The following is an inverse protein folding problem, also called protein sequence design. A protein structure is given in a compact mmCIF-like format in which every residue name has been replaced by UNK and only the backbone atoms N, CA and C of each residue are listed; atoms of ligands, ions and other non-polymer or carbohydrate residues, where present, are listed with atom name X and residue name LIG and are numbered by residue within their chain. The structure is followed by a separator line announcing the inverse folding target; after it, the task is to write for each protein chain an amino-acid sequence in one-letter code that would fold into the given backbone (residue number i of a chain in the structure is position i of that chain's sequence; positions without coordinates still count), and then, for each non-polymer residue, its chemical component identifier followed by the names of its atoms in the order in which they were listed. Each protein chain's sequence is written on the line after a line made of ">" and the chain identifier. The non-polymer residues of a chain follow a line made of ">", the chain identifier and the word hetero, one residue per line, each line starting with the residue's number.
data_IF_595894806849
#
_entry.id   IF_595894806849
#
_cell.length_a   1.000
_cell.length_b   1.000
_cell.length_c   1.000
_cell.angle_alpha   90.00
_cell.angle_beta   90.00
_cell.angle_gamma   90.00
#
_symmetry.space_group_name_H-M   'P 1'
#
loop_
_entity.id
_entity.type
_entity.pdbx_description
1 polymer ?
#
# COMPACT_ATOMS: atom_id res chain seq x y z
N UNK A 1 61.45 -53.14 34.40
CA UNK A 1 60.89 -52.10 35.04
C UNK A 1 61.25 -50.99 35.31
N UNK A 2 60.43 -50.47 35.01
CA UNK A 2 59.63 -50.06 36.08
C UNK A 2 60.36 -48.72 37.36
N UNK A 3 60.56 -46.87 37.03
CA UNK A 3 59.23 -46.60 36.64
C UNK A 3 58.98 -44.96 37.38
N UNK A 4 58.45 -43.95 36.65
CA UNK A 4 58.28 -42.96 36.55
C UNK A 4 58.89 -41.76 37.36
N UNK A 5 58.99 -40.50 36.44
CA UNK A 5 58.90 -39.25 36.94
C UNK A 5 58.26 -38.54 35.59
N UNK A 6 56.84 -38.32 36.45
CA UNK A 6 55.95 -37.53 35.25
C UNK A 6 56.10 -35.91 35.71
N UNK A 7 56.24 -35.20 34.78
CA UNK A 7 56.03 -33.58 33.97
C UNK A 7 54.75 -32.96 34.13
N UNK A 8 54.66 -32.36 34.57
CA UNK A 8 53.27 -31.52 34.57
C UNK A 8 53.40 -30.94 33.59
N UNK A 9 52.78 -30.80 32.49
CA UNK A 9 52.41 -29.95 31.25
C UNK A 9 51.41 -28.93 31.61
N UNK A 10 51.75 -28.11 31.73
CA UNK A 10 50.58 -26.52 31.82
C UNK A 10 50.35 -26.44 30.43
N UNK A 11 48.66 -26.75 30.47
CA UNK A 11 47.92 -26.73 28.96
C UNK A 11 47.71 -24.88 29.62
N UNK A 12 48.29 -23.67 28.76
CA UNK A 12 47.81 -22.66 29.14
C UNK A 12 46.60 -22.21 27.67
N UNK A 13 45.13 -22.98 28.32
CA UNK A 13 44.06 -22.58 27.41
C UNK A 13 43.79 -21.14 27.12
N UNK A 14 44.16 -20.63 25.97
CA UNK A 14 43.99 -19.10 25.72
C UNK A 14 42.40 -19.36 25.28
N UNK A 15 41.49 -19.12 26.53
CA UNK A 15 39.85 -18.59 26.18
C UNK A 15 40.04 -17.01 25.47
N UNK A 16 40.04 -17.42 23.22
CA UNK A 16 40.05 -16.12 23.09
C UNK A 16 38.79 -15.97 22.97
N UNK A 17 38.33 -14.66 24.07
CA UNK A 17 36.53 -13.91 24.42
C UNK A 17 36.24 -13.55 22.92
N UNK A 18 35.81 -13.98 22.02
CA UNK A 18 34.78 -13.47 20.73
C UNK A 18 33.91 -12.68 21.62
N UNK A 19 34.07 -11.44 22.01
CA UNK A 19 32.81 -10.25 22.07
C UNK A 19 31.83 -10.73 20.98
N UNK A 20 31.50 -12.06 20.88
CA UNK A 20 30.20 -11.86 19.98
C UNK A 20 29.18 -10.49 20.72
N UNK A 21 29.10 -9.48 19.71
CA UNK A 21 28.36 -8.25 20.19
C UNK A 21 27.52 -8.67 19.75
N UNK A 22 26.43 -9.14 21.01
CA UNK A 22 24.81 -9.35 20.65
C UNK A 22 24.53 -7.81 20.09
N UNK A 23 24.11 -7.76 18.44
CA UNK A 23 23.57 -6.94 18.06
C UNK A 23 22.30 -6.99 18.52
N UNK A 24 21.79 -6.48 19.54
CA UNK A 24 20.33 -6.17 19.29
C UNK A 24 19.54 -6.54 18.18
N UNK A 25 18.65 -7.41 17.89
CA UNK A 25 17.81 -7.30 16.46
C UNK A 25 17.28 -5.88 16.44
N UNK A 26 17.62 -5.19 15.52
CA UNK A 26 17.14 -3.84 15.37
C UNK A 26 15.67 -4.02 14.91
N UNK A 27 14.94 -3.65 15.77
CA UNK A 27 13.41 -3.26 15.35
C UNK A 27 13.28 -2.64 14.13
N UNK A 28 12.76 -3.40 13.15
CA UNK A 28 12.51 -2.89 11.83
C UNK A 28 11.21 -2.27 12.08
N UNK A 29 11.68 -1.00 11.19
CA UNK A 29 11.34 -0.03 10.81
C UNK A 29 9.54 -0.09 10.88
N UNK A 30 8.43 1.15 11.66
CA UNK A 30 7.44 0.84 11.72
C UNK A 30 6.89 1.88 10.55
N UNK A 31 5.83 1.54 9.31
CA UNK A 31 5.22 2.21 8.62
C UNK A 31 5.12 4.03 9.03
N UNK A 32 4.86 4.39 10.20
CA UNK A 32 5.01 5.49 11.38
C UNK A 32 6.04 6.00 10.77
N UNK A 33 7.08 5.37 11.52
CA UNK A 33 8.34 6.11 11.66
C UNK A 33 8.76 6.21 9.70
N UNK A 34 9.00 5.57 9.02
CA UNK A 34 9.26 5.32 7.68
C UNK A 34 8.34 6.80 7.24
N UNK A 35 7.44 7.08 6.91
CA UNK A 35 6.90 8.11 6.60
C UNK A 35 7.16 9.33 7.00
N UNK A 36 7.37 9.58 8.55
CA UNK A 36 7.92 10.56 9.04
C UNK A 36 9.62 10.89 8.50
N UNK A 37 9.96 10.33 8.11
CA UNK A 37 10.84 10.64 7.36
C UNK A 37 11.22 11.47 5.86
N UNK A 38 9.91 11.44 5.48
CA UNK A 38 9.90 12.18 3.79
C UNK A 38 9.66 13.68 4.92
N UNK A 39 9.75 14.71 3.89
CA UNK A 39 9.51 16.25 4.08
C UNK A 39 7.79 16.17 4.24
N UNK A 40 7.44 17.06 5.25
CA UNK A 40 5.91 17.21 5.42
C UNK A 40 5.36 17.23 3.99
N UNK A 41 5.77 18.48 3.38
CA UNK A 41 4.90 19.09 2.06
C UNK A 41 4.94 17.88 0.80
N UNK A 42 6.09 17.13 0.67
CA UNK A 42 6.27 16.01 -0.12
C UNK A 42 5.77 14.98 0.30
N UNK A 43 5.03 14.39 1.53
CA UNK A 43 4.21 13.30 2.40
C UNK A 43 2.82 13.59 1.59
N UNK A 44 2.19 15.29 2.19
CA UNK A 44 1.11 15.75 1.33
C UNK A 44 0.86 15.45 -0.14
N UNK A 45 1.97 16.03 -0.78
CA UNK A 45 1.77 15.49 -2.14
C UNK A 45 1.54 13.96 -2.58
N UNK A 46 2.49 13.13 -1.83
CA UNK A 46 2.31 11.51 -2.22
C UNK A 46 1.02 11.39 -1.75
N UNK A 47 0.67 11.55 -0.53
CA UNK A 47 -0.44 10.69 0.03
C UNK A 47 -1.98 10.96 -0.55
N UNK A 48 -1.69 12.84 -1.34
CA UNK A 48 -2.63 13.28 -1.84
C UNK A 48 -3.67 14.36 -0.68
N UNK A 49 -3.90 15.33 -1.03
CA UNK A 49 -5.05 16.08 -0.36
C UNK A 49 -7.09 15.41 -0.66
N UNK A 50 -7.29 14.78 0.22
CA UNK A 50 -8.58 14.16 0.11
C UNK A 50 -9.46 14.18 1.39
N UNK A 51 -9.65 15.52 1.26
CA UNK A 51 -10.34 16.13 2.87
C UNK A 51 -12.16 16.43 2.18
N UNK A 52 -12.92 15.42 2.85
CA UNK A 52 -14.22 15.30 2.95
C UNK A 52 -14.83 17.23 2.38
N UNK A 53 -15.92 16.69 1.31
CA UNK A 53 -16.57 18.08 1.56
C UNK A 53 -17.78 17.79 2.75
N UNK A 54 -18.80 19.02 2.44
CA UNK A 54 -19.74 18.81 3.87
C UNK A 54 -20.57 17.47 3.20
N UNK A 55 -20.43 16.65 2.30
CA UNK A 55 -21.38 15.52 2.36
C UNK A 55 -20.80 14.04 2.81
N UNK A 56 -19.34 14.80 3.08
CA UNK A 56 -18.58 13.50 3.17
C UNK A 56 -17.45 12.79 2.47
N UNK A 57 -17.77 13.39 0.97
CA UNK A 57 -17.44 12.33 -0.29
C UNK A 57 -16.02 13.39 -0.59
N UNK A 58 -15.28 12.26 -0.92
CA UNK A 58 -13.93 12.72 -1.31
C UNK A 58 -13.65 12.06 -2.91
N UNK A 59 -12.44 12.00 -3.80
CA UNK A 59 -12.30 11.72 -4.77
C UNK A 59 -13.51 11.41 -5.97
N UNK A 60 -13.60 10.39 -6.72
CA UNK A 60 -14.85 10.63 -7.51
C UNK A 60 -16.55 10.77 -7.29
N UNK A 61 -16.56 10.19 -5.91
CA UNK A 61 -17.62 10.67 -5.30
C UNK A 61 -17.86 12.42 -4.92
N UNK A 62 -16.85 12.52 -4.97
CA UNK A 62 -16.75 14.26 -4.56
C UNK A 62 -16.95 15.05 -6.28
N UNK A 63 -16.12 14.37 -6.87
CA UNK A 63 -16.30 15.28 -7.95
C UNK A 63 -17.52 14.75 -8.78
N UNK A 64 -18.08 13.52 -8.10
CA UNK A 64 -19.97 13.65 -9.20
C UNK A 64 -20.41 13.90 -8.60
N UNK A 65 -20.22 14.64 -6.92
CA UNK A 65 -22.19 15.48 -6.08
C UNK A 65 -22.47 14.35 -5.61
N UNK A 66 -22.31 13.07 -5.72
CA UNK A 66 -23.10 11.81 -5.27
C UNK A 66 -22.45 11.02 -5.05
N UNK A 67 -23.04 10.00 -3.73
CA UNK A 67 -22.23 8.31 -3.78
C UNK A 67 -22.73 7.74 -5.06
N UNK A 68 -21.07 7.51 -5.47
CA UNK A 68 -20.74 6.52 -6.75
C UNK A 68 -20.66 4.51 -5.53
N UNK A 69 -19.60 4.57 -5.24
CA UNK A 69 -19.33 3.42 -4.75
C UNK A 69 -18.32 3.40 -3.33
N UNK A 70 -17.83 2.87 -2.64
CA UNK A 70 -16.93 3.00 -1.45
C UNK A 70 -15.18 2.98 -1.71
N UNK A 71 -14.89 2.46 -3.23
CA UNK A 71 -13.57 2.21 -3.62
C UNK A 71 -12.96 3.93 -3.58
N UNK A 72 -13.88 4.68 -4.28
CA UNK A 72 -13.24 6.01 -4.37
C UNK A 72 -12.98 6.90 -3.48
N UNK A 73 -13.41 6.72 -2.35
CA UNK A 73 -13.58 7.53 -0.93
C UNK A 73 -12.20 7.03 0.11
N UNK A 74 -11.24 5.92 -0.75
CA UNK A 74 -9.80 5.61 -0.02
C UNK A 74 -8.94 6.40 0.55
N UNK A 75 -8.97 7.93 -0.14
CA UNK A 75 -8.19 8.75 -0.39
C UNK A 75 -8.25 9.73 1.07
N UNK A 76 -9.92 9.04 1.79
CA UNK A 76 -9.86 9.75 2.96
C UNK A 76 -8.93 9.37 4.38
N UNK A 77 -8.78 7.75 4.21
CA UNK A 77 -7.84 7.21 5.09
C UNK A 77 -6.16 7.53 4.69
N UNK A 78 -6.18 7.66 3.29
CA UNK A 78 -4.77 8.25 3.08
C UNK A 78 -4.63 9.76 3.57
N UNK A 79 -5.52 10.62 3.52
CA UNK A 79 -5.52 11.56 4.72
C UNK A 79 -5.47 11.71 5.88
N UNK A 80 -5.73 11.16 6.46
CA UNK A 80 -5.93 10.47 8.05
C UNK A 80 -4.36 10.00 8.39
N UNK A 81 -3.63 9.03 7.64
CA UNK A 81 -2.16 8.75 7.43
C UNK A 81 -1.45 10.13 7.68
N UNK A 82 -1.82 11.08 6.47
CA UNK A 82 -0.89 12.24 6.69
C UNK A 82 -1.21 12.98 7.77
N UNK A 83 -2.41 12.87 8.39
CA UNK A 83 -2.45 13.91 9.61
C UNK A 83 -2.09 13.52 11.14
N UNK A 84 -2.14 11.83 11.03
CA UNK A 84 -1.41 11.33 12.40
C UNK A 84 0.38 11.55 12.31
N UNK A 85 1.01 10.93 10.71
CA UNK A 85 2.27 11.22 10.72
C UNK A 85 2.94 12.55 10.96
N UNK A 86 1.80 13.83 10.53
CA UNK A 86 2.71 14.87 10.71
C UNK A 86 2.38 15.66 12.06
N UNK A 87 1.41 14.99 12.82
CA UNK A 87 0.69 15.65 14.26
C UNK A 87 -0.19 16.53 13.81
N UNK A 88 -0.61 16.91 12.59
CA UNK A 88 -1.83 17.43 12.16
C UNK A 88 -3.21 16.79 12.57
N UNK A 89 -3.26 16.76 13.67
CA UNK A 89 -4.83 16.15 14.57
C UNK A 89 -6.14 16.44 13.63
N UNK A 90 -5.93 17.71 13.20
CA UNK A 90 -7.37 18.66 12.94
C UNK A 90 -7.19 18.05 11.53
N UNK A 91 -6.59 17.64 10.96
CA UNK A 91 -6.36 17.34 9.09
C UNK A 91 -6.72 16.21 8.83
N UNK A 92 -6.29 14.91 10.40
CA UNK A 92 -6.91 14.02 10.71
C UNK A 92 -7.87 13.75 11.35
N UNK A 93 -9.00 14.35 12.26
CA UNK A 93 -10.08 14.26 12.48
C UNK A 93 -10.75 14.71 11.22
N UNK A 94 -10.56 15.93 10.39
CA UNK A 94 -11.61 15.90 9.39
C UNK A 94 -11.53 15.32 8.50
N UNK A 95 -10.45 14.55 7.71
CA UNK A 95 -10.06 13.10 6.77
C UNK A 95 -10.96 12.70 7.24
N UNK A 96 -11.32 11.67 8.61
CA UNK A 96 -11.82 10.76 9.36
C UNK A 96 -13.33 10.62 8.86
N UNK A 97 -14.39 12.27 8.69
CA UNK A 97 -15.52 12.23 8.09
C UNK A 97 -15.93 10.89 7.19
N UNK A 98 -14.57 11.04 5.98
CA UNK A 98 -15.03 10.42 5.19
C UNK A 98 -14.57 8.84 4.92
N UNK A 99 -14.31 8.14 6.30
CA UNK A 99 -14.48 6.95 6.53
C UNK A 99 -16.03 6.96 6.76
N UNK A 100 -16.36 7.68 8.61
CA UNK A 100 -17.57 7.33 8.56
C UNK A 100 -18.95 7.58 7.58
N UNK A 101 -18.90 8.58 6.64
CA UNK A 101 -19.20 8.40 5.58
C UNK A 101 -19.30 7.00 5.04
N UNK A 102 -18.63 6.88 4.23
CA UNK A 102 -18.37 5.39 3.44
C UNK A 102 -18.82 4.12 4.39
N UNK A 103 -18.97 3.86 5.74
CA UNK A 103 -19.08 3.08 6.76
C UNK A 103 -20.78 3.43 6.88
N UNK A 104 -21.34 4.75 6.29
CA UNK A 104 -22.70 5.16 6.50
C UNK A 104 -23.37 4.10 5.47
N UNK A 105 -22.87 3.95 4.30
CA UNK A 105 -23.26 3.18 3.14
C UNK A 105 -23.00 1.99 3.10
N UNK A 106 -22.83 1.71 4.60
CA UNK A 106 -22.44 -0.22 4.52
C UNK A 106 -23.69 -0.80 4.89
N UNK A 107 -24.15 -1.97 3.79
CA UNK A 107 -25.26 -2.66 3.79
C UNK A 107 -25.26 -4.11 4.84
N UNK A 108 -26.06 -4.64 5.15
CA UNK A 108 -26.46 -5.92 6.16
C UNK A 108 -25.77 -6.41 5.73
N UNK A 109 -25.58 -7.10 4.44
CA UNK A 109 -24.58 -8.19 4.68
C UNK A 109 -23.17 -7.49 4.38
N UNK A 110 -22.70 -6.57 4.67
CA UNK A 110 -21.01 -6.01 5.13
C UNK A 110 -20.94 -5.45 4.00
N UNK A 111 -21.49 -5.83 2.59
CA UNK A 111 -20.76 -5.05 1.32
C UNK A 111 -21.17 -3.11 1.55
N UNK A 112 -20.89 -2.70 0.34
CA UNK A 112 -21.60 -0.89 0.37
C UNK A 112 -22.37 -1.05 -0.51
N UNK A 113 -23.25 0.06 -0.44
CA UNK A 113 -24.40 0.42 -1.78
C UNK A 113 -23.29 0.89 -3.08
N UNK A 114 -23.62 0.99 -3.93
CA UNK A 114 -22.91 1.26 -5.25
C UNK A 114 -24.13 1.85 -6.03
N UNK A 115 -24.09 2.81 -6.55
CA UNK A 115 -24.75 3.42 -7.88
C UNK A 115 -24.17 3.38 -9.26
N UNK A 116 -24.72 3.70 -10.13
CA UNK A 116 -24.06 3.82 -11.48
C UNK A 116 -23.01 4.80 -11.43
N UNK A 117 -21.62 4.73 -12.21
CA UNK A 117 -20.93 5.77 -12.71
C UNK A 117 -20.92 5.86 -14.22
N UNK A 118 -20.90 7.80 -14.09
CA UNK A 118 -20.96 8.75 -15.31
C UNK A 118 -20.54 7.40 -16.28
N UNK A 119 -20.16 6.72 -16.76
CA UNK A 119 -19.48 5.86 -18.04
C UNK A 119 -20.88 4.69 -18.23
N UNK A 120 -21.65 4.36 -17.22
CA UNK A 120 -22.91 3.59 -17.05
C UNK A 120 -22.83 2.20 -17.07
N UNK A 121 -21.35 2.18 -16.27
CA UNK A 121 -20.78 1.01 -15.74
C UNK A 121 -21.26 0.92 -14.22
N UNK A 122 -21.35 0.08 -13.46
CA UNK A 122 -21.67 -0.19 -12.17
C UNK A 122 -21.14 -0.95 -11.50
N UNK A 123 -20.72 -0.74 -9.94
CA UNK A 123 -20.29 -1.65 -8.77
C UNK A 123 -21.37 -2.22 -7.96
N UNK A 124 -22.66 -2.66 -9.08
CA UNK A 124 -23.74 -3.18 -7.48
C UNK A 124 -23.51 -4.90 -7.88
N UNK A 125 -23.16 -5.66 -9.39
CA UNK A 125 -22.39 -6.66 -9.36
C UNK A 125 -21.63 -7.31 -8.80
N UNK A 126 -21.79 -8.40 -7.45
CA UNK A 126 -21.54 -9.16 -6.61
C UNK A 126 -19.74 -8.67 -6.68
N UNK A 127 -18.93 -9.45 -7.52
CA UNK A 127 -17.32 -9.33 -7.88
C UNK A 127 -17.02 -7.81 -8.08
N UNK A 128 -18.02 -7.18 -8.59
CA UNK A 128 -17.55 -5.19 -9.00
C UNK A 128 -17.42 -4.71 -7.50
N UNK A 129 -18.81 -5.21 -6.33
CA UNK A 129 -18.85 -4.65 -5.14
C UNK A 129 -17.79 -5.07 -4.21
N UNK A 130 -17.52 -6.31 -4.17
CA UNK A 130 -15.86 -7.00 -3.65
C UNK A 130 -14.70 -6.14 -4.30
N UNK A 131 -14.56 -5.66 -5.11
CA UNK A 131 -13.47 -5.20 -5.89
C UNK A 131 -13.27 -3.69 -5.17
N UNK A 132 -14.48 -2.64 -5.39
CA UNK A 132 -14.50 -1.57 -4.86
C UNK A 132 -14.70 -1.59 -3.40
N UNK A 133 -14.89 -2.41 -2.20
CA UNK A 133 -14.60 -2.98 -0.87
C UNK A 133 -13.34 -2.87 -0.74
N UNK A 134 -12.48 -3.71 -1.13
CA UNK A 134 -11.30 -4.53 -0.78
C UNK A 134 -10.03 -3.10 -1.19
N UNK A 135 -10.77 -1.93 -2.26
CA UNK A 135 -10.16 -0.65 -2.56
C UNK A 135 -10.33 -0.19 -1.67
N UNK A 136 -11.14 0.12 -1.26
CA UNK A 136 -11.68 0.97 0.62
C UNK A 136 -10.98 0.54 1.42
N UNK A 137 -11.19 -0.73 2.02
CA UNK A 137 -10.53 -1.37 3.20
C UNK A 137 -9.04 -1.74 3.40
N UNK A 138 -8.20 -1.58 2.15
CA UNK A 138 -6.66 -1.69 2.24
C UNK A 138 -5.79 -0.39 2.92
N UNK A 139 -7.02 0.67 2.36
CA UNK A 139 -6.33 2.01 3.37
C UNK A 139 -6.73 2.12 4.43
N UNK A 140 -8.14 1.90 4.58
CA UNK A 140 -8.48 1.41 5.72
C UNK A 140 -7.75 0.40 7.15
N UNK A 141 -7.17 -0.55 7.04
CA UNK A 141 -6.35 -1.43 7.62
C UNK A 141 -5.13 -0.91 7.54
N UNK A 142 -4.84 -0.23 6.53
CA UNK A 142 -3.46 0.67 6.78
C UNK A 142 -3.73 2.10 8.07
N UNK A 143 -4.62 3.07 7.89
CA UNK A 143 -4.83 4.38 8.87
C UNK A 143 -5.21 3.37 9.77
N UNK A 144 -5.25 2.50 10.57
CA UNK A 144 -5.60 1.93 11.62
C UNK A 144 -4.60 1.24 12.35
N UNK A 145 -4.04 0.73 11.77
CA UNK A 145 -2.49 0.03 11.85
C UNK A 145 -1.48 1.52 11.86
N UNK A 146 -1.41 2.63 11.13
CA UNK A 146 -0.48 3.75 11.03
C UNK A 146 -1.03 4.77 12.64
N UNK A 147 -2.29 4.49 12.79
CA UNK A 147 -2.69 5.33 14.06
C UNK A 147 -1.84 4.32 15.27
N UNK A 148 -2.28 3.12 15.59
CA UNK A 148 -1.36 1.91 16.34
C UNK A 148 0.05 2.49 16.76
N UNK A 149 0.67 2.22 15.64
CA UNK A 149 2.03 3.13 15.64
C UNK A 149 2.40 4.24 16.39
N UNK A 150 1.49 5.27 16.37
CA UNK A 150 1.75 6.66 16.55
C UNK A 150 1.51 6.76 17.91
N UNK A 151 2.24 8.04 18.84
CA UNK A 151 1.54 8.33 20.13
C UNK A 151 -0.03 8.87 20.00
N UNK A 152 -0.58 8.88 18.99
CA UNK A 152 -1.64 9.92 18.61
C UNK A 152 -2.94 8.44 18.85
N UNK A 153 -2.65 7.38 19.26
CA UNK A 153 -3.52 6.15 19.42
C UNK A 153 -5.12 6.64 20.06
N UNK A 154 -4.68 6.85 21.57
CA UNK A 154 -5.09 7.79 22.72
C UNK A 154 -6.83 8.61 21.70
N UNK A 155 -5.95 9.26 21.21
CA UNK A 155 -6.91 10.27 20.45
C UNK A 155 -8.09 9.84 19.44
N UNK A 156 -7.59 8.78 18.58
CA UNK A 156 -8.46 8.20 18.17
C UNK A 156 -9.15 6.83 18.83
N UNK A 157 -8.85 6.02 19.93
CA UNK A 157 -9.34 4.89 20.56
C UNK A 157 -10.97 4.48 20.46
N UNK A 158 -11.75 5.54 20.70
CA UNK A 158 -13.15 5.13 20.59
C UNK A 158 -13.41 5.20 19.24
N UNK A 159 -12.89 5.95 18.18
CA UNK A 159 -13.65 5.72 16.78
C UNK A 159 -12.58 4.34 16.31
N UNK A 160 -11.57 3.79 16.70
CA UNK A 160 -10.71 2.97 16.25
C UNK A 160 -11.76 1.45 16.99
N UNK A 161 -12.64 1.20 18.09
CA UNK A 161 -13.36 0.11 18.91
C UNK A 161 -14.44 0.78 18.41
N UNK A 162 -15.21 1.63 17.76
CA UNK A 162 -16.18 1.60 17.20
C UNK A 162 -16.00 1.29 15.73
N UNK A 163 -15.00 1.21 15.28
CA UNK A 163 -14.78 0.76 13.64
C UNK A 163 -14.65 -0.05 13.45
N UNK A 164 -14.57 -0.97 14.63
CA UNK A 164 -13.90 -2.65 14.57
C UNK A 164 -14.98 -3.20 14.22
N UNK A 165 -15.70 -3.66 14.72
CA UNK A 165 -17.28 -4.53 14.32
C UNK A 165 -17.93 -4.24 12.64
N UNK A 166 -17.67 -2.75 11.90
CA UNK A 166 -18.05 -2.63 10.83
C UNK A 166 -16.84 -2.80 9.81
N UNK A 167 -15.73 -3.26 10.30
CA UNK A 167 -14.72 -3.38 9.39
C UNK A 167 -14.74 -5.19 9.31
N UNK A 168 -15.15 -6.17 10.39
CA UNK A 168 -15.44 -7.39 10.34
C UNK A 168 -16.59 -7.87 9.62
N UNK A 169 -17.41 -6.69 9.95
CA UNK A 169 -18.34 -7.00 8.12
C UNK A 169 -18.32 -7.03 7.15
N UNK A 170 -17.27 -6.12 6.80
CA UNK A 170 -16.86 -5.62 5.72
C UNK A 170 -16.07 -6.68 5.09
N UNK A 171 -15.11 -7.09 5.62
CA UNK A 171 -14.06 -7.64 5.31
C UNK A 171 -14.79 -9.56 5.39
N UNK A 172 -15.91 -9.78 6.14
CA UNK A 172 -16.55 -10.77 5.85
C UNK A 172 -16.92 -11.27 4.69
N UNK A 173 -17.76 -10.10 4.00
CA UNK A 173 -18.33 -9.94 2.78
C UNK A 173 -17.23 -9.78 1.72
N UNK A 174 -16.23 -9.45 1.92
CA UNK A 174 -15.34 -9.64 0.81
C UNK A 174 -14.22 -10.74 0.84
N UNK A 175 -14.42 -11.56 1.89
CA UNK A 175 -14.16 -13.24 2.16
C UNK A 175 -14.56 -14.00 1.41
N UNK A 176 -16.37 -13.81 1.18
CA UNK A 176 -17.41 -14.46 0.87
C UNK A 176 -16.95 -14.30 -0.51
N UNK A 177 -16.33 -12.90 -1.10
CA UNK A 177 -16.41 -13.32 -2.59
C UNK A 177 -14.99 -13.54 -3.30
N UNK A 178 -14.38 -14.07 -2.61
CA UNK A 178 -12.48 -14.23 -2.66
C UNK A 178 -12.35 -15.31 -4.47
N UNK A 179 -13.40 -16.33 -4.39
CA UNK A 179 -13.49 -16.77 -6.19
C UNK A 179 -13.46 -15.47 -6.81
N UNK A 180 -13.94 -14.74 -6.74
CA UNK A 180 -14.17 -13.87 -7.78
C UNK A 180 -13.27 -12.88 -7.50
N UNK A 181 -12.37 -12.88 -7.24
CA UNK A 181 -11.18 -11.51 -6.72
C UNK A 181 -9.84 -12.20 -7.89
N UNK A 182 -9.48 -13.55 -7.91
CA UNK A 182 -8.74 -13.92 -9.11
C UNK A 182 -9.11 -14.04 -10.20
N UNK A 183 -10.14 -14.28 -10.23
CA UNK A 183 -11.41 -14.50 -11.55
C UNK A 183 -10.71 -12.91 -12.43
N UNK A 184 -11.86 -11.90 -11.46
CA UNK A 184 -11.75 -10.62 -12.07
C UNK A 184 -10.89 -9.66 -12.44
N UNK A 185 -9.39 -9.57 -10.95
CA UNK A 185 -8.23 -9.14 -11.11
C UNK A 185 -7.44 -9.64 -11.56
N UNK A 186 -7.40 -10.98 -11.84
CA UNK A 186 -5.68 -11.25 -12.23
C UNK A 186 -5.48 -10.51 -13.71
N UNK A 187 -6.06 -9.51 -14.78
CA UNK A 187 -5.39 -9.13 -16.32
C UNK A 187 -4.52 -7.56 -15.28
N UNK A 188 -4.74 -7.35 -13.90
CA UNK A 188 -4.45 -6.39 -13.16
C UNK A 188 -3.89 -6.75 -11.68
N UNK A 189 -2.53 -7.45 -12.07
CA UNK A 189 -1.75 -7.41 -10.82
C UNK A 189 -1.68 -6.74 -9.72
N UNK A 190 -1.43 -5.49 -10.06
CA UNK A 190 -1.85 -4.14 -8.71
C UNK A 190 -3.34 -4.31 -8.03
N UNK A 191 -4.25 -4.83 -8.73
CA UNK A 191 -5.19 -5.28 -8.08
C UNK A 191 -5.21 -6.46 -7.12
N UNK A 192 -4.46 -7.48 -7.61
CA UNK A 192 -4.32 -7.94 -6.54
C UNK A 192 -3.18 -8.33 -5.05
N UNK A 193 -2.27 -7.55 -5.47
CA UNK A 193 -1.92 -6.54 -4.50
C UNK A 193 -2.80 -5.68 -3.70
N UNK A 194 -3.90 -4.73 -3.96
CA UNK A 194 -4.78 -4.22 -3.23
C UNK A 194 -5.68 -5.15 -2.23
N UNK A 195 -6.01 -6.09 -3.10
CA UNK A 195 -6.91 -7.22 -2.20
C UNK A 195 -6.00 -7.80 -1.17
N UNK A 196 -4.42 -8.38 -1.50
CA UNK A 196 -3.97 -8.67 -0.74
C UNK A 196 -3.35 -7.66 1.18
N UNK A 197 -3.49 -6.59 0.34
CA UNK A 197 -3.30 -5.71 1.58
C UNK A 197 -4.55 -5.24 2.13
N UNK A 198 -5.54 -5.57 1.43
CA UNK A 198 -6.82 -5.46 2.36
C UNK A 198 -6.82 -6.64 3.37
N UNK A 199 -6.96 -7.80 3.11
CA UNK A 199 -7.05 -8.91 3.79
C UNK A 199 -5.72 -9.54 4.87
N UNK A 200 -4.59 -8.32 4.22
CA UNK A 200 -3.47 -8.62 5.34
C UNK A 200 -2.96 -7.35 6.14
N UNK A 201 -3.94 -6.31 6.10
CA UNK A 201 -3.71 -5.05 6.98
C UNK A 201 -4.80 -4.82 7.53
N UNK A 202 -6.25 -5.42 7.24
CA UNK A 202 -7.17 -5.28 8.31
C UNK A 202 -7.26 -6.85 8.99
N UNK A 203 -6.68 -7.74 8.52
CA UNK A 203 -6.44 -8.98 9.33
C UNK A 203 -5.31 -8.66 10.68
N UNK A 204 -4.63 -7.94 10.55
CA UNK A 204 -3.54 -7.70 11.16
C UNK A 204 -4.44 -6.34 12.70
N UNK A 205 -5.09 -5.38 12.03
CA UNK A 205 -5.92 -4.75 13.02
C UNK A 205 -7.06 -5.28 14.02
N UNK A 206 -7.37 -6.43 12.92
CA UNK A 206 -8.73 -7.40 13.45
C UNK A 206 -8.07 -8.63 14.20
N UNK A 207 -7.07 -8.43 14.36
CA UNK A 207 -6.09 -10.26 15.06
C UNK A 207 -7.05 -11.13 14.95
N UNK A 208 -7.34 -11.46 12.58
CA UNK A 208 -7.83 -12.21 12.39
C UNK A 208 -6.70 -12.99 11.62
N UNK A 209 -6.04 -14.37 12.01
CA UNK A 209 -5.23 -14.91 11.25
C UNK A 209 -5.46 -15.11 9.70
N UNK A 210 -6.60 -15.91 9.86
CA UNK A 210 -7.58 -16.26 8.18
C UNK A 210 -7.66 -15.38 7.12
N UNK A 211 -7.51 -14.18 7.57
CA UNK A 211 -7.17 -12.72 6.46
C UNK A 211 -5.95 -12.89 5.84
N UNK A 212 -4.89 -12.79 7.59
CA UNK A 212 -3.86 -12.91 7.21
C UNK A 212 -3.13 -13.92 6.41
N UNK A 213 -4.04 -15.59 6.55
CA UNK A 213 -3.65 -16.38 5.87
C UNK A 213 -4.18 -16.34 3.88
N UNK A 214 -5.00 -15.67 3.96
CA UNK A 214 -5.76 -15.12 2.73
C UNK A 214 -4.97 -14.28 2.02
N UNK A 215 -4.30 -13.05 2.98
CA UNK A 215 -2.96 -12.51 1.94
C UNK A 215 -1.76 -13.14 1.61
N UNK A 216 -1.84 -13.94 2.08
CA UNK A 216 -0.29 -14.82 1.68
C UNK A 216 -0.75 -15.42 0.24
N UNK A 217 -1.94 -16.07 0.77
CA UNK A 217 -2.15 -16.64 -1.14
C UNK A 217 -2.30 -15.49 -2.03
N UNK A 218 -2.95 -14.44 -2.34
CA UNK A 218 -2.66 -13.70 -3.02
C UNK A 218 -1.66 -13.09 -3.56
N UNK A 219 -1.11 -12.66 -2.46
CA UNK A 219 0.54 -12.36 -2.75
C UNK A 219 1.28 -13.10 -3.12
N UNK A 220 1.50 -14.44 -3.08
CA UNK A 220 1.45 -16.00 -3.80
C UNK A 220 1.31 -16.13 -5.36
N UNK A 221 -0.10 -15.86 -4.96
CA UNK A 221 -0.86 -15.51 -6.75
C UNK A 221 -0.07 -14.35 -7.97
N UNK A 222 0.00 -13.26 -6.82
CA UNK A 222 0.75 -12.18 -7.62
C UNK A 222 1.96 -12.31 -8.34
N UNK A 223 2.87 -12.96 -7.43
CA UNK A 223 3.94 -13.39 -7.37
C UNK A 223 4.15 -13.88 -8.67
N UNK A 224 3.08 -15.15 -9.28
CA UNK A 224 3.48 -15.76 -10.59
C UNK A 224 3.12 -15.12 -11.78
N UNK A 225 2.45 -13.63 -11.31
CA UNK A 225 2.04 -12.85 -12.49
C UNK A 225 3.16 -11.98 -13.29
N UNK A 226 4.54 -12.56 -12.68
CA UNK A 226 5.84 -11.73 -12.97
C UNK A 226 6.74 -12.07 -14.39
N UNK A 227 6.83 -11.19 -14.98
CA UNK A 227 7.27 -11.95 -16.49
C UNK A 227 8.58 -12.05 -15.62
N UNK A 228 9.94 -12.26 -17.13
CA UNK A 228 11.72 -12.66 -16.47
C UNK A 228 12.46 -11.54 -16.57
N UNK A 229 11.80 -10.74 -16.34
CA UNK A 229 11.96 -9.61 -15.70
C UNK A 229 12.03 -8.86 -14.33
N UNK A 230 11.06 -9.92 -14.18
CA UNK A 230 10.40 -9.62 -12.54
C UNK A 230 9.60 -7.83 -12.70
N UNK A 231 8.90 -8.09 -13.41
CA UNK A 231 7.71 -6.96 -13.85
C UNK A 231 6.36 -7.66 -13.75
N UNK A 232 5.50 -6.86 -12.85
CA UNK A 232 4.33 -7.40 -12.88
C UNK A 232 3.20 -6.89 -14.20
N UNK A 233 2.61 -8.20 -14.34
CA UNK A 233 2.06 -8.21 -16.04
C UNK A 233 0.78 -7.34 -15.65
N UNK A 234 0.62 -6.46 -16.66
CA UNK A 234 -0.92 -5.40 -16.97
C UNK A 234 -1.37 -6.15 -18.24
N UNK A 235 -2.92 -6.56 -18.31
CA UNK A 235 -3.34 -7.01 -19.52
C UNK A 235 -2.59 -7.81 -20.65
N UNK A 236 -1.69 -8.31 -19.79
CA UNK A 236 -0.88 -9.55 -20.52
C UNK A 236 0.33 -8.83 -21.13
N UNK A 237 0.67 -7.36 -20.90
CA UNK A 237 2.13 -6.87 -20.89
C UNK A 237 2.53 -6.25 -19.79
N UNK A 238 3.26 -5.37 -20.13
CA UNK A 238 3.77 -4.19 -18.88
C UNK A 238 3.31 -3.06 -18.94
N UNK A 239 3.18 -2.01 -18.00
CA UNK A 239 2.86 -0.50 -17.59
C UNK A 239 3.61 -0.16 -16.32
N UNK A 240 4.18 0.87 -17.10
CA UNK A 240 5.06 1.41 -15.89
C UNK A 240 4.55 1.66 -14.73
N UNK A 241 3.61 2.40 -14.68
CA UNK A 241 2.56 3.02 -13.81
C UNK A 241 2.00 1.92 -12.99
N UNK A 242 1.49 1.27 -13.74
CA UNK A 242 1.17 -0.16 -12.78
C UNK A 242 2.04 -0.93 -11.96
N UNK A 243 3.02 -1.31 -13.00
CA UNK A 243 4.05 -2.12 -12.30
C UNK A 243 4.61 -1.37 -10.64
N UNK A 244 4.63 0.06 -10.54
CA UNK A 244 5.05 1.28 -9.76
C UNK A 244 3.63 0.89 -8.71
N UNK A 245 2.94 0.60 -8.81
CA UNK A 245 1.19 0.31 -7.92
C UNK A 245 1.60 -0.93 -6.95
N UNK A 246 1.63 -1.88 -8.29
CA UNK A 246 2.42 -3.25 -7.30
C UNK A 246 3.01 -3.26 -6.23
N UNK A 247 4.84 -2.54 -6.51
CA UNK A 247 5.90 -2.42 -5.96
C UNK A 247 5.53 -1.73 -4.68
N UNK A 248 4.37 -0.53 -4.68
CA UNK A 248 3.71 0.28 -3.79
C UNK A 248 2.93 -0.48 -2.82
N UNK A 249 1.81 -1.34 -3.06
CA UNK A 249 1.17 -1.35 -2.31
C UNK A 249 1.71 -3.41 -1.60
N UNK A 250 2.53 -3.93 -2.50
CA UNK A 250 2.89 -4.84 -1.37
C UNK A 250 4.06 -4.63 -0.98
N UNK A 251 4.89 -4.06 -1.06
CA UNK A 251 5.54 -2.90 -0.21
C UNK A 251 5.17 -2.69 1.35
N UNK A 252 4.09 -1.59 1.03
CA UNK A 252 3.57 -1.21 1.95
C UNK A 252 3.02 -2.18 2.91
N UNK A 253 2.07 -3.55 2.75
CA UNK A 253 1.60 -4.86 3.12
C UNK A 253 3.12 -5.15 3.86
N UNK A 254 4.47 -5.38 3.22
CA UNK A 254 5.36 -6.13 3.70
C UNK A 254 6.11 -5.26 4.96
N UNK A 255 5.64 -3.96 4.83
CA UNK A 255 6.15 -3.22 6.10
C UNK A 255 5.31 -3.50 7.56
N UNK A 256 3.95 -4.32 7.81
CA UNK A 256 3.41 -4.67 8.45
C UNK A 256 3.36 -6.60 8.38
N UNK A 257 3.41 -6.94 7.61
CA UNK A 257 3.18 -8.61 7.28
C UNK A 257 4.41 -8.96 6.54
N UNK A 258 5.44 -9.64 7.66
CA UNK A 258 6.70 -10.54 6.96
C UNK A 258 6.38 -11.54 5.70
N UNK A 259 6.54 -11.06 4.68
CA UNK A 259 6.58 -11.71 3.33
C UNK A 259 7.91 -11.26 2.34
N UNK A 260 8.77 -12.50 2.83
CA UNK A 260 10.40 -12.84 2.36
C UNK A 260 10.18 -12.85 0.88
N UNK A 261 9.37 -13.55 -0.01
CA UNK A 261 9.15 -14.22 -1.16
C UNK A 261 8.96 -12.50 -2.00
N UNK A 262 8.06 -11.43 -1.27
CA UNK A 262 7.89 -10.65 -2.00
C UNK A 262 9.21 -9.71 -1.93
N UNK A 263 9.70 -9.57 -0.91
CA UNK A 263 10.58 -9.01 -0.57
C UNK A 263 12.05 -9.11 -1.43
N UNK A 264 11.64 -10.93 -1.41
CA UNK A 264 13.43 -11.28 -2.64
C UNK A 264 12.62 -10.79 -3.54
N UNK A 265 12.10 -10.68 -4.44
CA UNK A 265 10.77 -9.76 -5.35
C UNK A 265 11.26 -8.49 -5.97
N UNK A 266 11.09 -8.20 -4.86
CA UNK A 266 11.32 -6.46 -4.88
C UNK A 266 12.50 -5.73 -5.53
N UNK A 267 13.43 -5.95 -5.33
CA UNK A 267 14.83 -5.28 -5.92
C UNK A 267 14.57 -5.63 -7.31
N UNK A 268 14.47 -6.90 -8.19
CA UNK A 268 14.46 -6.66 -9.80
C UNK A 268 13.55 -5.59 -9.88
N UNK A 269 12.00 -6.27 -9.57
CA UNK A 269 11.12 -5.18 -9.66
C UNK A 269 11.18 -3.63 -9.98
N UNK A 270 11.83 -3.23 -8.94
CA UNK A 270 12.45 -1.87 -9.12
C UNK A 270 13.47 -1.27 -9.99
N UNK A 271 14.45 -2.72 -10.07
CA UNK A 271 15.17 -2.32 -10.97
C UNK A 271 14.92 -1.80 -12.39
N UNK A 272 14.30 -2.70 -12.93
CA UNK A 272 12.89 -2.64 -14.29
C UNK A 272 12.54 -1.35 -14.20
N UNK A 273 11.90 -0.51 -12.87
CA UNK A 273 10.95 0.46 -12.72
C UNK A 273 11.53 1.31 -12.82
N UNK A 274 13.69 1.71 -12.25
CA UNK A 274 14.22 2.66 -12.85
C UNK A 274 14.59 2.63 -14.36
N UNK A 275 14.96 2.18 -15.00
CA UNK A 275 14.63 2.21 -16.88
C UNK A 275 13.56 2.99 -16.69
N UNK A 276 12.42 2.94 -16.25
CA UNK A 276 11.18 3.50 -17.13
C UNK A 276 10.85 5.07 -16.57
N UNK A 277 12.45 5.52 -15.79
CA UNK A 277 12.31 6.68 -15.72
C UNK A 277 13.49 7.43 -16.30
N UNK A 278 13.22 8.64 -17.53
CA UNK A 278 13.57 9.00 -18.10
C UNK A 278 14.57 10.39 -17.09
N UNK A 279 15.83 10.73 -17.66
CA UNK A 279 16.49 11.54 -17.13
C UNK A 279 16.27 13.06 -16.80
N UNK A 280 15.34 13.49 -16.83
CA UNK A 280 13.95 14.38 -16.33
C UNK A 280 13.02 14.11 -15.76
N UNK A 281 13.12 13.02 -15.20
CA UNK A 281 11.92 12.46 -14.15
C UNK A 281 10.49 12.09 -14.99
N UNK A 282 10.55 11.98 -16.15
CA UNK A 282 9.53 11.63 -16.95
C UNK A 282 9.17 9.95 -16.42
N UNK A 283 7.92 9.60 -16.67
CA UNK A 283 7.98 8.46 -16.54
C UNK A 283 7.38 7.66 -17.91
N UNK A 284 8.25 6.86 -18.74
CA UNK A 284 7.97 6.33 -20.23
C UNK A 284 7.25 5.70 -20.12
N UNK A 285 6.74 5.88 -21.14
CA UNK A 285 4.83 4.90 -21.85
C UNK A 285 5.19 3.86 -22.69
N UNK A 286 6.17 3.90 -23.27
CA UNK A 286 6.21 3.00 -24.64
C UNK A 286 6.43 1.33 -24.20
N UNK A 287 5.47 1.04 -24.58
CA UNK A 287 5.22 -0.23 -24.24
C UNK A 287 3.76 -1.06 -23.33
N UNK A 288 3.86 0.45 -22.72
CA UNK A 288 2.32 0.05 -21.43
C UNK A 288 0.99 -0.11 -22.07
N UNK A 289 0.65 -0.82 -21.41
CA UNK A 289 -0.47 -2.06 -22.22
C UNK A 289 -2.05 -0.78 -21.77
N UNK A 290 -1.62 0.21 -20.57
CA UNK A 290 -3.22 0.17 -20.32
C UNK A 290 -2.96 2.13 -20.06
N UNK A 291 -1.86 2.70 -19.12
CA UNK A 291 -1.84 4.15 -19.19
C UNK A 291 -0.93 4.88 -19.57
N UNK A 292 -1.23 6.10 -19.63
CA UNK A 292 -0.48 7.10 -20.82
C UNK A 292 -0.23 6.47 -22.14
N UNK A 293 -1.91 5.90 -22.80
CA UNK A 293 -1.39 5.36 -24.12
C UNK A 293 -3.13 5.19 -24.97
N UNK A 294 -4.17 6.20 -23.81
CA UNK A 294 -5.43 6.27 -24.54
C UNK A 294 -6.69 5.33 -24.50
N UNK A 295 -5.52 3.99 -23.58
CA UNK A 295 -6.28 2.28 -23.75
C UNK A 295 -7.35 2.12 -22.63
N UNK A 296 -7.36 2.80 -21.50
CA UNK A 296 -8.19 3.09 -20.49
C UNK A 296 -9.03 4.21 -19.94
N UNK A 297 -10.15 4.35 -20.22
CA UNK A 297 -10.80 5.40 -19.97
C UNK A 297 -11.40 5.54 -18.26
N UNK A 298 -11.15 6.75 -17.61
CA UNK A 298 -11.74 7.13 -15.99
C UNK A 298 -13.15 6.95 -16.19
N UNK A 299 -13.74 7.28 -14.97
CA UNK A 299 -15.14 6.89 -14.93
C UNK A 299 -16.09 8.19 -15.83
N UNK A 300 -15.18 8.95 -16.14
CA UNK A 300 -15.65 10.30 -16.56
C UNK A 300 -15.46 9.98 -18.29
N UNK A 301 -15.12 9.50 -18.53
CA UNK A 301 -14.55 8.99 -20.44
C UNK A 301 -13.25 9.45 -20.93
N UNK A 302 -12.36 10.20 -20.01
CA UNK A 302 -11.22 10.71 -20.36
C UNK A 302 -10.34 9.32 -20.09
N UNK A 303 -9.12 9.60 -20.51
CA UNK A 303 -8.04 8.63 -20.87
C UNK A 303 -7.59 8.54 -19.50
N UNK A 304 -7.08 7.39 -18.79
CA UNK A 304 -6.47 7.40 -17.82
C UNK A 304 -4.48 7.52 -18.15
N UNK A 305 -3.83 8.60 -17.17
CA UNK A 305 -2.66 9.03 -17.42
C UNK A 305 -1.84 8.49 -16.00
N UNK A 306 -0.18 8.64 -16.71
CA UNK A 306 0.52 7.93 -15.55
C UNK A 306 -0.12 8.42 -13.76
N UNK A 307 0.09 7.55 -12.74
CA UNK A 307 -0.05 8.08 -11.67
C UNK A 307 1.29 8.82 -11.15
N UNK A 308 1.57 9.63 -11.34
CA UNK A 308 2.83 10.01 -10.82
C UNK A 308 2.89 10.11 -9.78
N UNK A 309 2.00 10.12 -8.74
CA UNK A 309 2.35 10.02 -7.41
C UNK A 309 2.61 8.69 -6.86
N UNK A 310 1.93 7.53 -7.41
CA UNK A 310 2.10 6.46 -6.97
C UNK A 310 3.69 5.88 -7.84
N UNK A 311 4.01 6.34 -8.46
CA UNK A 311 5.44 5.99 -9.22
C UNK A 311 6.56 6.75 -7.96
N UNK A 312 6.35 7.99 -7.90
CA UNK A 312 7.43 8.42 -6.68
C UNK A 312 6.94 8.09 -5.57
N UNK A 313 6.01 7.49 -5.02
CA UNK A 313 5.75 7.14 -3.32
C UNK A 313 6.96 5.87 -3.50
N UNK A 314 6.21 4.75 -4.23
CA UNK A 314 7.07 3.32 -4.61
C UNK A 314 8.36 3.79 -4.67
N UNK A 315 9.23 4.62 -4.82
CA UNK A 315 10.71 4.86 -5.28
C UNK A 315 10.98 5.14 -4.13
N UNK A 316 10.41 6.26 -3.42
CA UNK A 316 10.76 7.02 -1.95
C UNK A 316 10.52 6.33 -0.85
N UNK A 317 9.72 4.83 -0.90
CA UNK A 317 9.39 4.20 0.28
C UNK A 317 10.41 2.64 -0.01
N UNK A 318 10.93 2.32 -1.14
CA UNK A 318 11.75 1.30 -1.41
C UNK A 318 12.69 2.03 -1.00
N UNK A 319 13.55 3.42 -1.44
CA UNK A 319 14.68 4.13 -1.17
C UNK A 319 14.76 3.79 0.59
N UNK A 320 13.96 4.57 0.65
CA UNK A 320 14.09 4.95 2.47
C UNK A 320 14.23 3.79 3.53
N UNK A 321 13.59 2.53 3.22
CA UNK A 321 13.36 1.45 3.61
C UNK A 321 14.91 0.31 3.44
N UNK A 322 15.28 0.55 2.10
CA UNK A 322 16.61 -0.05 2.10
C UNK A 322 17.73 0.61 1.74
N UNK A 323 17.70 2.07 2.31
CA UNK A 323 18.86 2.84 1.76
C UNK A 323 18.98 3.37 0.50
N UNK A 324 18.62 2.56 -0.40
CA UNK A 324 18.84 2.65 -1.59
C UNK A 324 19.04 4.13 -2.65
N UNK A 325 20.08 4.61 -2.50
CA UNK A 325 20.54 6.12 -3.05
C UNK A 325 20.06 6.20 -4.67
N UNK A 326 19.80 5.17 -5.12
CA UNK A 326 19.56 5.37 -6.78
C UNK A 326 17.61 5.61 -6.99
N UNK A 327 17.15 4.50 -6.18
CA UNK A 327 15.45 5.08 -5.65
C UNK A 327 15.36 6.22 -5.39
N UNK A 328 16.00 6.97 -4.10
CA UNK A 328 15.31 8.26 -3.86
C UNK A 328 16.14 9.11 -4.86
N UNK A 329 17.01 8.97 -5.15
CA UNK A 329 17.45 10.17 -6.79
C UNK A 329 16.53 10.04 -7.70
N UNK A 330 15.83 8.94 -8.34
CA UNK A 330 14.88 8.67 -9.03
C UNK A 330 13.74 9.37 -8.82
N UNK A 331 13.50 8.73 -7.01
CA UNK A 331 12.19 9.44 -6.71
C UNK A 331 12.14 11.15 -6.76
N UNK A 332 13.60 11.58 -6.46
CA UNK A 332 13.26 13.30 -5.99
C UNK A 332 13.11 13.82 -8.20
N UNK A 333 13.70 13.01 -9.04
CA UNK A 333 13.71 13.36 -10.62
C UNK A 333 11.74 13.50 -10.53
N UNK A 334 11.35 12.33 -10.33
CA UNK A 334 9.99 11.71 -10.83
C UNK A 334 9.46 12.90 -9.69
N UNK A 335 9.15 13.29 -8.57
CA UNK A 335 8.97 14.38 -8.05
C UNK A 335 9.18 15.61 -7.96
N UNK A 336 9.79 16.15 -9.25
CA UNK A 336 10.43 17.38 -9.74
C UNK A 336 9.45 17.24 -11.20
N UNK A 337 9.44 16.67 -11.58
CA UNK A 337 9.07 16.43 -13.16
C UNK A 337 7.56 16.62 -12.76
N UNK A 338 6.35 15.74 -11.89
CA UNK A 338 5.00 15.58 -11.68
C UNK A 338 4.97 16.81 -11.01
N UNK A 339 5.77 17.85 -10.46
CA UNK A 339 4.91 18.82 -9.56
C UNK A 339 5.42 20.11 -10.64
N UNK A 340 5.94 20.14 -11.39
CA UNK A 340 6.44 21.00 -12.76
C UNK A 340 6.14 21.30 -13.69
N UNK A 341 5.41 19.52 -14.57
CA UNK A 341 4.96 19.38 -15.55
C UNK A 341 3.89 19.22 -15.49
N UNK A 342 2.87 18.29 -14.89
CA UNK A 342 2.01 17.42 -15.19
C UNK A 342 0.52 17.74 -13.78
N UNK A 343 1.19 18.30 -12.58
CA UNK A 343 0.17 18.65 -11.62
C UNK A 343 1.03 19.55 -10.67
N UNK A 344 1.26 21.17 -11.21
CA UNK A 344 2.25 22.01 -10.38
C UNK A 344 0.53 22.52 -9.07
N UNK A 345 1.33 22.76 -8.32
CA UNK A 345 0.68 23.53 -7.02
C UNK A 345 -0.29 24.71 -7.74
N UNK A 346 -1.59 24.77 -6.98
CA UNK A 346 -2.35 25.58 -7.12
C UNK A 346 -1.76 26.86 -6.69
#
# INVERSE_FOLDING_TARGET
>A
MNDKHIIPLLLLTLLAGVAMASKSPHKPITEYELLRKIPKERLRALIGESLPDAQGFVGTNHRAGYWIEAGTQRGSARTVIYGVVTGDLATADDAWRGIETTFAHQRADGGFEANDRPNGKSAKPFGAAVETAFFFMQEVGRAVLVIRQSPHEKHFHDRLVALEPKMRRAMAFIASGYDTIIANSSHAVNRIFIAAKAFGLCGLALNDKQLIATSHKLVAHGLTRRDKDGVFSENGGRDSSYNAASILFGQTLALHLPIPEFEAALPKAVAWQLTRIGENGEVLVEGNTRTGVGKEPSYFGEPKTVNYGEVCQALTMYGLARNDKAALATADRVFTYWRTKVAPPK
#
